data_IF_259326420012
#
_entry.id   IF_259326420012
#
_cell.length_a   1.000
_cell.length_b   1.000
_cell.length_c   1.000
_cell.angle_alpha   90.00
_cell.angle_beta   90.00
_cell.angle_gamma   90.00
#
_symmetry.space_group_name_H-M   'P 1'
#
loop_
_entity.id
_entity.type
_entity.pdbx_description
1 polymer ?
#
# COMPACT_ATOMS: atom_id res chain seq x y z
N UNK A 1 24.39 -18.68 -11.67
CA UNK A 1 23.91 -17.33 -11.88
C UNK A 1 22.80 -17.85 -12.63
N UNK A 2 21.27 -17.23 -11.96
CA UNK A 2 19.78 -17.05 -12.11
C UNK A 2 20.37 -15.47 -12.86
N UNK A 3 19.64 -15.54 -14.32
CA UNK A 3 19.45 -14.32 -15.39
C UNK A 3 18.34 -13.60 -14.43
N UNK A 4 18.66 -12.23 -13.74
CA UNK A 4 17.63 -11.77 -13.14
C UNK A 4 16.27 -11.47 -13.68
N UNK A 5 16.60 -10.87 -15.05
CA UNK A 5 15.54 -10.34 -15.91
C UNK A 5 14.35 -11.11 -16.28
N UNK A 6 14.39 -12.39 -16.64
CA UNK A 6 13.66 -13.35 -17.48
C UNK A 6 13.32 -14.43 -15.82
N UNK A 7 13.91 -14.39 -15.32
CA UNK A 7 12.97 -15.07 -13.69
C UNK A 7 12.02 -14.02 -13.38
N UNK A 8 12.35 -12.28 -13.24
CA UNK A 8 11.57 -11.42 -12.65
C UNK A 8 10.09 -11.66 -13.93
N UNK A 9 10.36 -11.91 -15.29
CA UNK A 9 9.47 -11.86 -16.41
C UNK A 9 8.49 -13.13 -16.08
N UNK A 10 9.24 -14.03 -15.71
CA UNK A 10 8.61 -15.45 -15.81
C UNK A 10 7.63 -15.21 -14.33
N UNK A 11 7.78 -14.74 -13.35
CA UNK A 11 7.16 -14.72 -12.24
C UNK A 11 6.03 -13.62 -12.62
N UNK A 12 6.16 -12.38 -13.00
CA UNK A 12 4.79 -11.28 -13.19
C UNK A 12 4.11 -12.22 -14.18
N UNK A 13 4.49 -13.18 -15.44
CA UNK A 13 4.21 -13.77 -16.26
C UNK A 13 3.03 -14.94 -15.04
N UNK A 14 3.38 -15.71 -14.48
CA UNK A 14 2.68 -16.51 -13.44
C UNK A 14 1.61 -15.15 -12.31
N UNK A 15 2.31 -14.63 -12.22
CA UNK A 15 1.12 -13.94 -11.43
C UNK A 15 0.03 -13.29 -12.42
N UNK A 16 0.27 -12.72 -13.50
CA UNK A 16 -1.10 -12.07 -14.30
C UNK A 16 -1.92 -13.71 -14.81
N UNK A 17 -1.42 -14.63 -15.01
CA UNK A 17 -2.19 -16.14 -14.64
C UNK A 17 -3.09 -16.52 -13.63
N UNK A 18 -3.06 -15.91 -12.60
CA UNK A 18 -2.99 -16.41 -11.19
C UNK A 18 -2.55 -18.08 -10.57
N UNK A 19 -1.36 -17.83 -11.36
CA UNK A 19 -0.61 -19.13 -10.91
C UNK A 19 0.43 -18.67 -9.80
N UNK A 20 -0.25 -19.15 -8.58
CA UNK A 20 0.22 -18.67 -7.69
C UNK A 20 1.36 -19.20 -6.58
N UNK A 21 1.42 -20.76 -6.65
CA UNK A 21 2.35 -21.38 -5.93
C UNK A 21 3.75 -21.31 -6.94
N UNK A 22 3.63 -21.38 -8.80
CA UNK A 22 4.84 -21.06 -9.05
C UNK A 22 5.02 -19.93 -8.43
N UNK A 23 4.41 -18.58 -9.11
CA UNK A 23 5.15 -17.51 -8.33
C UNK A 23 5.65 -16.96 -7.45
N UNK A 24 5.19 -18.04 -6.74
CA UNK A 24 5.74 -17.70 -5.18
C UNK A 24 7.18 -18.21 -5.20
N UNK A 25 7.08 -19.68 -5.59
CA UNK A 25 8.22 -20.77 -5.35
C UNK A 25 9.49 -20.02 -6.38
N UNK A 26 9.30 -19.65 -7.10
CA UNK A 26 10.22 -18.81 -8.13
C UNK A 26 10.71 -17.24 -7.72
N UNK A 27 9.62 -16.66 -6.74
CA UNK A 27 9.66 -15.63 -6.17
C UNK A 27 10.92 -15.74 -4.57
N UNK A 28 10.64 -16.87 -4.27
CA UNK A 28 11.57 -17.11 -3.15
C UNK A 28 12.83 -17.65 -3.21
N UNK A 29 12.92 -18.45 -4.75
CA UNK A 29 14.47 -18.70 -5.10
C UNK A 29 14.98 -17.45 -5.57
N UNK A 30 14.24 -16.20 -6.20
CA UNK A 30 14.99 -15.29 -6.62
C UNK A 30 15.78 -14.55 -5.61
N UNK A 31 14.50 -14.28 -4.50
CA UNK A 31 15.36 -13.28 -3.01
C UNK A 31 16.37 -14.33 -2.41
N UNK A 32 16.31 -15.65 -2.41
CA UNK A 32 17.28 -16.21 -1.15
C UNK A 32 18.65 -16.31 -2.54
N UNK A 33 18.57 -15.99 -3.60
CA UNK A 33 20.11 -15.88 -3.97
C UNK A 33 20.48 -14.42 -4.23
N UNK A 34 19.42 -13.59 -4.70
CA UNK A 34 20.19 -12.12 -5.08
C UNK A 34 19.73 -10.80 -3.48
N UNK A 35 18.90 -11.04 -2.91
CA UNK A 35 18.32 -10.46 -1.85
C UNK A 35 18.71 -9.13 -1.76
N UNK A 36 17.82 -8.49 -2.97
CA UNK A 36 18.06 -6.76 -3.36
C UNK A 36 16.19 -6.45 -2.89
N UNK A 37 16.49 -5.10 -2.94
CA UNK A 37 14.50 -4.58 -2.34
C UNK A 37 13.66 -5.08 -3.80
N UNK A 38 13.91 -5.17 -4.82
CA UNK A 38 13.41 -5.43 -5.61
C UNK A 38 12.42 -6.67 -5.80
N UNK A 39 13.91 -7.99 -5.34
CA UNK A 39 13.27 -9.09 -5.40
C UNK A 39 12.65 -9.60 -3.86
N UNK A 40 13.00 -8.43 -2.81
CA UNK A 40 11.64 -8.59 -1.97
C UNK A 40 10.43 -7.94 -2.40
N UNK A 41 10.56 -6.58 -2.84
CA UNK A 41 9.27 -6.24 -3.64
C UNK A 41 8.62 -7.13 -3.82
N UNK A 42 9.06 -8.44 -5.36
CA UNK A 42 8.34 -9.30 -5.83
C UNK A 42 7.63 -10.36 -4.93
N UNK A 43 8.33 -10.85 -3.87
CA UNK A 43 8.39 -11.92 -3.02
C UNK A 43 7.00 -11.38 -2.47
N UNK A 44 7.22 -10.42 -2.16
CA UNK A 44 5.95 -10.11 -1.08
C UNK A 44 4.66 -9.58 -1.87
N UNK A 45 4.89 -9.29 -3.01
CA UNK A 45 3.87 -9.00 -4.47
C UNK A 45 3.48 -10.05 -4.27
N UNK A 46 4.07 -11.36 -4.36
CA UNK A 46 3.19 -12.85 -4.25
C UNK A 46 3.00 -13.62 -3.77
N UNK A 47 3.22 -13.19 -2.28
CA UNK A 47 2.50 -13.65 -0.97
C UNK A 47 1.45 -12.79 -0.67
N UNK A 48 1.40 -11.57 -1.24
CA UNK A 48 0.15 -10.56 -0.65
C UNK A 48 -0.89 -11.34 -2.08
N UNK A 49 -0.70 -11.77 -3.24
CA UNK A 49 -1.31 -11.78 -4.39
C UNK A 49 -2.16 -13.17 -3.86
N UNK A 50 -1.23 -14.07 -3.44
CA UNK A 50 -1.78 -15.54 -2.98
C UNK A 50 -2.55 -15.57 -2.08
N UNK A 51 -3.20 -14.51 -1.63
CA UNK A 51 -3.59 -14.05 -0.02
C UNK A 51 -3.29 -14.64 1.24
N UNK A 52 -1.55 -14.89 1.31
CA UNK A 52 -0.95 -14.46 1.96
C UNK A 52 -0.28 -13.51 2.81
N UNK A 53 -1.11 -12.64 3.15
CA UNK A 53 -1.30 -11.42 4.00
C UNK A 53 0.39 -11.26 5.23
N UNK A 54 -0.26 -12.44 5.98
CA UNK A 54 0.67 -12.34 7.18
C UNK A 54 2.28 -12.55 6.74
N UNK A 55 2.89 -12.94 5.86
CA UNK A 55 3.52 -13.98 5.06
C UNK A 55 4.31 -12.43 4.22
N UNK A 56 3.67 -11.78 3.21
CA UNK A 56 3.81 -10.88 3.05
C UNK A 56 4.59 -9.73 3.98
N UNK A 57 3.82 -9.21 4.90
CA UNK A 57 3.68 -8.39 6.04
C UNK A 57 4.98 -8.96 7.25
N UNK A 58 4.87 -10.13 7.64
CA UNK A 58 6.45 -10.51 7.97
C UNK A 58 8.06 -10.49 7.17
N UNK A 59 7.63 -10.75 6.19
CA UNK A 59 9.02 -10.69 4.54
C UNK A 59 9.42 -9.27 5.09
N UNK A 60 8.19 -8.27 4.83
CA UNK A 60 8.77 -6.76 4.77
C UNK A 60 9.00 -5.90 6.23
N UNK A 61 8.76 -6.37 7.10
CA UNK A 61 8.62 -5.88 8.57
C UNK A 61 9.65 -4.87 8.65
N UNK A 62 11.16 -5.94 8.36
CA UNK A 62 12.45 -5.39 8.89
C UNK A 62 12.94 -4.85 7.63
N UNK A 63 12.36 -4.53 6.81
CA UNK A 63 13.05 -3.22 5.02
C UNK A 63 12.52 -3.09 4.60
N UNK A 64 10.90 -3.21 5.17
CA UNK A 64 10.54 -1.96 4.11
C UNK A 64 10.61 -0.65 3.66
N UNK A 65 11.13 0.10 4.75
CA UNK A 65 12.24 1.64 4.40
C UNK A 65 12.87 1.38 3.21
N UNK A 66 13.33 0.41 2.67
CA UNK A 66 14.24 0.94 1.82
C UNK A 66 13.81 1.14 -0.14
N UNK A 67 12.36 1.05 0.18
CA UNK A 67 11.59 1.30 -1.26
C UNK A 67 10.22 1.85 -1.38
N UNK A 68 9.75 2.81 -1.71
CA UNK A 68 8.01 3.18 -1.40
C UNK A 68 7.33 2.24 -2.30
N UNK A 69 7.78 1.18 -2.68
CA UNK A 69 6.50 0.31 -3.47
C UNK A 69 6.56 -0.54 -2.20
N UNK A 70 7.67 -1.09 -1.33
CA UNK A 70 7.90 -2.23 -0.50
C UNK A 70 7.45 -1.27 1.14
N UNK A 71 7.26 0.01 1.20
CA UNK A 71 6.57 0.45 1.92
C UNK A 71 4.79 0.59 1.91
N UNK A 72 4.36 0.99 1.28
CA UNK A 72 3.02 1.28 0.41
C UNK A 72 2.39 -0.55 0.40
N UNK A 73 3.29 -1.44 0.17
CA UNK A 73 3.15 -3.04 0.32
C UNK A 73 2.83 -3.58 1.85
N UNK A 74 3.78 -2.85 2.91
CA UNK A 74 3.65 -3.55 4.34
C UNK A 74 2.56 -2.41 4.92
N UNK A 75 2.35 -1.39 4.20
CA UNK A 75 1.32 -0.17 4.68
C UNK A 75 -0.66 -0.85 4.23
N UNK A 76 -0.26 -1.68 2.97
CA UNK A 76 -1.77 -2.33 2.66
C UNK A 76 -1.60 -3.49 3.77
N UNK A 77 -0.77 -4.48 4.08
CA UNK A 77 -1.02 -5.35 4.56
C UNK A 77 -1.31 -5.35 5.86
N UNK A 78 -0.91 -4.50 6.80
CA UNK A 78 -0.84 -4.06 8.31
C UNK A 78 -2.31 -3.46 8.40
N UNK A 79 -2.81 -3.29 7.16
CA UNK A 79 -4.38 -2.46 7.26
C UNK A 79 -5.15 -3.51 6.86
N UNK A 80 -4.75 -4.44 6.02
CA UNK A 80 -5.23 -5.33 5.74
C UNK A 80 -5.33 -6.29 6.83
N UNK A 81 -4.29 -6.70 7.72
CA UNK A 81 -4.27 -7.86 8.54
C UNK A 81 -5.32 -7.29 9.87
N UNK A 82 -5.67 -6.09 10.19
CA UNK A 82 -6.34 -5.64 11.21
C UNK A 82 -7.84 -5.47 11.01
N UNK A 83 -8.12 -5.56 9.83
CA UNK A 83 -9.86 -5.32 9.59
C UNK A 83 -9.82 -6.83 9.71
N UNK A 84 -9.33 -7.92 9.45
CA UNK A 84 -9.79 -9.00 9.52
C UNK A 84 -10.17 -9.10 11.02
N UNK A 85 -8.76 -8.68 12.07
CA UNK A 85 -9.24 -8.92 13.45
C UNK A 85 -10.79 -8.56 13.96
N UNK A 86 -10.80 -7.01 13.23
CA UNK A 86 -12.31 -6.61 13.58
C UNK A 86 -13.42 -7.36 13.21
N UNK A 87 -13.38 -7.76 11.91
CA UNK A 87 -14.08 -8.73 11.45
C UNK A 87 -14.46 -9.92 11.79
N UNK A 88 -13.43 -10.75 12.81
CA UNK A 88 -14.01 -11.83 13.48
C UNK A 88 -13.83 -11.11 15.10
N UNK A 89 -15.52 -11.43 15.71
CA UNK A 89 -15.57 -11.09 16.78
C UNK A 89 -15.04 -11.65 17.94
N UNK A 90 -13.94 -12.06 18.06
CA UNK A 90 -12.51 -13.23 18.92
C UNK A 90 -11.69 -12.86 18.69
N UNK A 91 -11.23 -11.28 19.72
CA UNK A 91 -10.25 -12.56 20.63
C UNK A 91 -9.74 -10.63 21.28
N UNK A 92 -10.16 -10.61 22.37
CA UNK A 92 -9.91 -9.76 23.41
C UNK A 92 -8.09 -8.96 23.16
N UNK A 93 -8.04 -7.83 22.58
CA UNK A 93 -6.36 -7.25 23.08
C UNK A 93 -6.75 -5.89 22.40
N UNK A 94 -7.56 -5.21 23.45
CA UNK A 94 -7.71 -3.33 23.39
C UNK A 94 -6.44 -2.12 23.61
N UNK A 95 -5.33 -3.29 22.85
CA UNK A 95 -4.30 -2.61 22.87
C UNK A 95 -3.19 -2.61 21.65
N UNK A 96 -3.60 -3.85 20.85
CA UNK A 96 -3.16 -4.14 19.82
C UNK A 96 -3.55 -3.91 18.20
N UNK A 97 -4.82 -3.27 18.02
CA UNK A 97 -5.71 -3.00 17.77
C UNK A 97 -5.48 -1.63 17.28
N UNK A 98 -4.85 -0.91 17.54
CA UNK A 98 -4.29 0.45 17.37
C UNK A 98 -3.05 0.30 17.08
N UNK A 99 -2.46 -0.83 17.03
CA UNK A 99 -0.83 -0.78 17.05
C UNK A 99 -0.53 -0.62 15.22
N UNK A 100 -1.57 -1.85 14.54
CA UNK A 100 -1.02 -2.09 12.63
C UNK A 100 -1.53 -0.98 12.49
N UNK A 101 -2.60 0.12 12.28
CA UNK A 101 -3.10 1.11 11.96
C UNK A 101 -2.13 1.46 12.41
N UNK A 102 -1.41 2.37 13.20
CA UNK A 102 -0.30 2.94 13.16
C UNK A 102 1.11 3.09 12.70
N UNK A 103 1.11 1.51 12.81
CA UNK A 103 2.63 0.91 12.32
C UNK A 103 2.53 0.68 10.45
N UNK A 104 0.95 0.78 10.05
CA UNK A 104 0.46 1.17 8.12
C UNK A 104 1.26 2.92 8.31
N UNK A 105 0.51 3.39 9.55
CA UNK A 105 0.76 5.23 8.83
C UNK A 105 2.65 5.28 9.32
N UNK A 106 2.82 4.78 9.89
CA UNK A 106 4.52 5.00 10.01
C UNK A 106 5.18 4.35 8.66
N UNK A 107 4.97 4.02 8.39
CA UNK A 107 5.50 2.98 7.22
C UNK A 107 5.38 3.95 6.32
N UNK A 108 4.26 4.91 5.92
CA UNK A 108 4.21 6.08 5.08
C UNK A 108 4.69 7.42 5.34
N UNK A 109 4.82 7.77 6.36
CA UNK A 109 4.86 9.16 6.80
C UNK A 109 6.22 9.13 7.98
N UNK A 110 6.65 7.89 8.59
CA UNK A 110 7.73 8.14 9.36
C UNK A 110 9.09 7.46 8.48
N UNK A 111 10.14 8.57 8.72
CA UNK A 111 11.19 8.46 8.01
C UNK A 111 12.20 7.57 9.25
N UNK A 112 13.29 6.78 9.00
CA UNK A 112 14.38 6.11 9.65
C UNK A 112 15.15 6.88 10.92
N UNK A 113 15.11 8.33 11.07
CA UNK A 113 15.66 8.96 11.28
C UNK A 113 14.29 10.08 12.19
N UNK A 114 13.44 8.95 12.20
CA UNK A 114 12.24 9.96 12.97
C UNK A 114 11.75 11.25 12.52
N UNK A 115 12.39 11.37 11.01
CA UNK A 115 11.19 12.92 10.88
C UNK A 115 9.88 12.29 10.29
N UNK A 116 8.89 13.16 10.50
CA UNK A 116 7.56 12.81 9.60
C UNK A 116 7.54 13.73 8.35
N UNK A 117 6.90 12.91 7.52
CA UNK A 117 7.18 13.63 5.82
C UNK A 117 5.37 14.22 6.24
N UNK A 118 5.59 15.37 5.59
CA UNK A 118 4.09 16.06 5.23
C UNK A 118 3.52 15.21 3.66
N UNK A 119 2.30 16.07 3.21
CA UNK A 119 1.46 15.62 2.55
C UNK A 119 2.36 15.24 1.20
N UNK A 120 2.89 16.50 1.09
CA UNK A 120 4.23 16.94 -0.27
C UNK A 120 4.61 16.16 -0.29
N UNK A 121 6.04 16.35 0.55
CA UNK A 121 6.88 14.39 0.49
C UNK A 121 6.40 13.61 0.24
N UNK A 122 5.59 12.99 0.22
CA UNK A 122 4.77 11.70 0.30
C UNK A 122 4.68 11.88 -0.97
N UNK A 123 4.24 12.96 -2.02
CA UNK A 123 3.94 13.13 -3.51
C UNK A 123 5.19 13.30 -4.30
N UNK A 124 6.49 13.48 -3.38
CA UNK A 124 7.72 13.77 -4.00
C UNK A 124 8.78 12.09 -4.00
N UNK A 125 8.37 11.68 -2.75
CA UNK A 125 8.97 10.15 -2.65
C UNK A 125 8.57 9.50 -3.33
N UNK A 126 6.79 9.18 -3.11
CA UNK A 126 6.71 8.09 -3.60
C UNK A 126 5.64 8.28 -5.42
N UNK A 127 6.60 9.24 -6.10
CA UNK A 127 6.30 9.68 -7.30
C UNK A 127 4.71 9.04 -8.10
N UNK A 128 5.18 8.15 -8.92
CA UNK A 128 3.54 7.71 -9.21
C UNK A 128 2.72 6.35 -8.65
N UNK A 129 3.30 5.94 -7.13
CA UNK A 129 2.81 5.34 -6.60
C UNK A 129 1.71 6.66 -5.35
N UNK A 130 2.45 7.55 -5.08
CA UNK A 130 1.54 8.61 -4.21
C UNK A 130 0.19 8.64 -4.20
N UNK A 131 -0.70 8.67 -5.35
CA UNK A 131 -1.75 8.71 -5.21
C UNK A 131 -2.20 7.40 -4.09
N UNK A 132 -2.06 6.44 -4.35
CA UNK A 132 -2.08 5.03 -3.92
C UNK A 132 -1.60 4.74 -2.12
N UNK A 133 -0.67 5.42 -2.34
CA UNK A 133 -0.17 5.73 -0.59
C UNK A 133 -1.33 6.91 0.17
N UNK A 134 -1.89 7.66 -0.09
CA UNK A 134 -2.50 8.89 -0.15
C UNK A 134 -4.08 8.36 0.39
N UNK A 135 -4.28 7.48 -0.39
CA UNK A 135 -5.85 6.69 -0.46
C UNK A 135 -5.42 5.99 0.62
N UNK A 136 -4.42 4.98 0.87
CA UNK A 136 -4.19 4.27 2.15
C UNK A 136 -4.26 5.22 3.02
N UNK A 137 -3.41 6.17 3.50
CA UNK A 137 -3.23 7.22 4.34
C UNK A 137 -4.72 7.71 4.75
N UNK A 138 -5.65 8.15 4.10
CA UNK A 138 -6.90 8.74 4.02
C UNK A 138 -7.73 7.63 4.76
N UNK A 139 -7.70 6.18 4.41
CA UNK A 139 -8.45 5.06 4.83
C UNK A 139 -8.25 4.77 6.19
N UNK A 140 -6.72 4.96 6.75
CA UNK A 140 -6.19 4.73 8.29
C UNK A 140 -6.88 5.61 9.00
N UNK A 141 -6.92 7.23 8.07
CA UNK A 141 -7.24 8.06 8.95
C UNK A 141 -8.89 8.21 9.62
N UNK A 142 -9.85 8.06 8.32
CA UNK A 142 -10.96 7.56 8.93
C UNK A 142 -10.79 6.01 10.29
N UNK A 143 -10.08 5.16 10.11
CA UNK A 143 -10.40 3.81 10.60
C UNK A 143 -9.85 4.60 11.94
N UNK A 144 -9.08 5.65 12.53
CA UNK A 144 -8.47 6.02 13.92
C UNK A 144 -9.39 7.35 13.75
N UNK A 145 -10.61 7.80 13.29
CA UNK A 145 -11.64 8.87 13.49
C UNK A 145 -11.28 9.99 13.17
N UNK A 146 -9.76 10.12 12.48
CA UNK A 146 -9.28 11.25 11.68
C UNK A 146 -9.73 12.10 10.87
N UNK A 147 -11.23 12.42 10.69
CA UNK A 147 -11.74 12.39 9.25
C UNK A 147 -11.25 13.86 8.85
N UNK A 148 -10.19 14.78 9.58
CA UNK A 148 -10.32 15.82 8.23
C UNK A 148 -8.99 15.65 7.83
N UNK A 149 -7.91 14.87 8.33
CA UNK A 149 -6.74 14.32 8.19
C UNK A 149 -7.07 13.34 6.69
N UNK A 150 -8.00 12.63 6.88
CA UNK A 150 -8.78 11.64 6.11
C UNK A 150 -8.87 12.48 4.46
N UNK A 151 -9.67 13.24 4.75
CA UNK A 151 -10.67 13.97 3.72
C UNK A 151 -9.11 14.97 2.78
N UNK A 152 -8.13 15.46 3.75
CA UNK A 152 -7.45 16.23 2.85
C UNK A 152 -6.11 15.44 2.44
N UNK A 153 -6.08 14.00 2.60
CA UNK A 153 -5.35 12.48 2.11
C UNK A 153 -6.24 12.30 0.84
N UNK A 154 -7.44 11.89 0.78
CA UNK A 154 -8.06 11.51 -0.23
C UNK A 154 -8.08 13.02 -1.39
N UNK A 155 -8.99 13.79 -0.87
CA UNK A 155 -8.58 15.42 -1.97
C UNK A 155 -7.24 15.11 -2.75
N UNK A 156 -6.25 14.83 -1.73
CA UNK A 156 -4.91 15.14 -2.84
C UNK A 156 -4.56 13.96 -3.62
N UNK A 157 -4.95 12.60 -3.54
CA UNK A 157 -4.83 11.48 -4.60
C UNK A 157 -5.98 11.66 -5.46
N UNK A 158 -7.00 12.59 -5.28
CA UNK A 158 -7.65 12.71 -6.60
C UNK A 158 -7.11 13.55 -7.05
N UNK A 159 -6.54 14.67 -6.71
CA UNK A 159 -6.28 15.74 -7.52
C UNK A 159 -4.64 15.21 -8.77
N UNK A 160 -3.92 14.22 -7.94
CA UNK A 160 -2.82 13.68 -8.40
C UNK A 160 -3.54 12.57 -9.37
N UNK A 161 -4.72 11.45 -9.42
CA UNK A 161 -4.52 10.18 -9.81
C UNK A 161 -6.94 11.00 -9.69
N UNK A 162 -7.32 11.66 -10.31
CA UNK A 162 -8.77 11.08 -11.02
C UNK A 162 -9.14 10.20 -11.42
N UNK A 163 -8.80 9.13 -11.60
CA UNK A 163 -9.62 8.08 -11.72
C UNK A 163 -9.34 7.30 -10.22
N UNK A 164 -9.20 7.34 -9.38
CA UNK A 164 -9.53 7.00 -7.65
C UNK A 164 -10.41 6.79 -7.19
N UNK A 165 -11.84 6.36 -7.91
CA UNK A 165 -13.25 6.85 -7.79
C UNK A 165 -13.38 6.02 -6.42
N UNK A 166 -12.55 5.13 -5.45
CA UNK A 166 -12.41 4.72 -4.20
C UNK A 166 -12.34 6.03 -3.14
N UNK A 167 -11.49 6.59 -3.44
CA UNK A 167 -11.59 8.28 -2.50
C UNK A 167 -12.05 8.95 -2.25
N UNK A 168 -12.95 9.03 -3.93
CA UNK A 168 -14.27 10.11 -3.71
C UNK A 168 -15.47 9.72 -2.98
N UNK A 169 -15.67 8.53 -2.93
CA UNK A 169 -16.64 7.24 -2.34
C UNK A 169 -16.49 7.93 -1.06
N UNK A 170 -15.25 7.55 -0.60
CA UNK A 170 -15.26 7.80 0.69
C UNK A 170 -14.88 9.13 1.43
N UNK A 171 -14.64 10.09 0.76
CA UNK A 171 -14.98 11.50 0.57
C UNK A 171 -16.77 11.25 1.10
N UNK A 172 -17.32 11.47 0.39
CA UNK A 172 -18.63 11.07 0.42
C UNK A 172 -19.49 10.58 1.58
N UNK A 173 -18.76 9.38 1.91
CA UNK A 173 -19.04 8.57 3.36
C UNK A 173 -19.00 9.52 4.56
N UNK A 174 -17.63 10.46 4.86
CA UNK A 174 -17.61 10.77 5.37
C UNK A 174 -18.27 12.23 6.01
N UNK A 175 -18.98 12.77 4.82
CA UNK A 175 -19.51 13.99 4.88
C UNK A 175 -19.76 14.98 4.24
N UNK A 176 -18.20 14.71 3.10
CA UNK A 176 -17.69 16.01 2.47
C UNK A 176 -18.88 15.72 0.90
N UNK A 177 -18.98 16.99 0.56
CA UNK A 177 -19.43 17.07 -0.76
C UNK A 177 -18.64 17.48 -1.59
N UNK A 178 -17.08 16.62 -2.14
CA UNK A 178 -16.64 17.20 -3.45
C UNK A 178 -17.17 17.45 -4.38
N UNK A 179 -17.41 18.19 -5.63
CA UNK A 179 -17.66 18.29 -7.13
C UNK A 179 -17.26 17.33 -7.53
N UNK A 180 -18.37 16.39 -8.59
CA UNK A 180 -17.30 15.29 -9.78
C UNK A 180 -17.26 15.74 -10.56
N UNK A 181 -17.85 17.14 -11.10
CA UNK A 181 -17.22 17.87 -12.46
C UNK A 181 -15.91 18.32 -12.59
N UNK A 182 -15.66 18.45 -11.14
CA UNK A 182 -14.36 19.53 -10.78
C UNK A 182 -13.28 18.41 -10.70
N UNK A 183 -13.82 17.00 -10.55
CA UNK A 183 -12.43 15.98 -10.34
C UNK A 183 -12.46 14.87 -11.32
N UNK A 184 -13.28 14.94 -12.37
CA UNK A 184 -13.38 13.64 -13.28
C UNK A 184 -12.86 14.24 -14.64
N UNK A 185 -12.34 15.07 -14.85
CA UNK A 185 -12.27 16.19 -15.49
C UNK A 185 -10.97 15.61 -16.92
N UNK A 186 -11.63 15.20 -18.20
CA UNK A 186 -10.67 14.76 -19.17
C UNK A 186 -9.83 15.59 -19.46
N UNK A 187 -9.31 16.17 -18.76
CA UNK A 187 -8.27 17.59 -19.68
C UNK A 187 -7.09 17.12 -18.93
N UNK A 188 -7.14 16.92 -17.74
CA UNK A 188 -6.06 15.88 -16.24
C UNK A 188 -5.83 14.43 -17.03
N UNK A 189 -6.48 14.08 -18.30
CA UNK A 189 -5.93 12.32 -18.60
C UNK A 189 -4.47 12.85 -19.40
N UNK A 190 -4.04 13.48 -19.53
CA UNK A 190 -2.85 13.45 -20.36
C UNK A 190 -1.19 13.73 -19.93
N UNK A 191 -1.59 13.28 -18.95
CA UNK A 191 -0.53 13.00 -17.72
C UNK A 191 -0.38 11.25 -17.40
N UNK A 192 -0.79 10.01 -17.59
CA UNK A 192 -0.45 9.52 -17.68
C UNK A 192 -0.03 8.79 -18.66
#
# INVERSE_FOLDING_TARGET
MIVQEPVQAAIWHCLNHYDYPDAVFLSERLYAEVKSDETLFLLATAYYRSGKTTQSYDALKERYSLSTQCQLLFGLCAFELEKYVFSSAMYHRSLQVFCRFAEAEAALVELDDGTKRSLDDIVTDFGDEAPFALVLLGKIGAQTERNPRAAEAWKKALKLNPFLYSAFEELCKIGENPNPNAIFQGENIGNF
#
